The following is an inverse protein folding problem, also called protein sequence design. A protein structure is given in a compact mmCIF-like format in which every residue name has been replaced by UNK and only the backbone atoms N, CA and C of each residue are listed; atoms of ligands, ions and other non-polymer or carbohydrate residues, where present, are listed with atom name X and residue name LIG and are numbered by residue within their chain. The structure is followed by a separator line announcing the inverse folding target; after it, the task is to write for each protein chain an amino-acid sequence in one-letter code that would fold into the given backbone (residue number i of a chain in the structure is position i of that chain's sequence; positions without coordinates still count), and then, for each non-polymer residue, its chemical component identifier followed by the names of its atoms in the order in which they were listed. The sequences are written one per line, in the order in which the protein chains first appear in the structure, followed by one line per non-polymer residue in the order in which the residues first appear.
data_IF_659225373747
#
_entry.id   IF_659225373747
#
_cell.length_a   1.000
_cell.length_b   1.000
_cell.length_c   1.000
_cell.angle_alpha   90.00
_cell.angle_beta   90.00
_cell.angle_gamma   90.00
#
_symmetry.space_group_name_H-M   'P 1'
#
loop_
_entity.id
_entity.type
_entity.pdbx_description
1 polymer ?
#
# COMPACT_ATOMS: atom_id res chain seq x y z
N UNK A 1 -9.14 13.39 -13.33
CA UNK A 1 -9.56 12.66 -11.54
C UNK A 1 -9.07 13.92 -10.98
N UNK A 2 -9.80 14.13 -9.93
CA UNK A 2 -9.91 15.27 -8.45
C UNK A 2 -8.28 14.90 -8.36
N UNK A 3 -8.11 16.21 -7.33
CA UNK A 3 -6.98 15.98 -6.88
C UNK A 3 -6.77 14.73 -5.45
N UNK A 4 -5.80 14.04 -5.00
CA UNK A 4 -6.09 13.27 -4.55
C UNK A 4 -6.06 13.60 -2.34
N UNK A 5 -5.29 14.74 -2.17
CA UNK A 5 -6.01 15.50 -0.97
C UNK A 5 -6.20 16.63 -1.10
N UNK A 6 -7.41 16.78 -0.54
CA UNK A 6 -7.85 18.50 -0.51
C UNK A 6 -7.98 19.31 1.15
N UNK A 7 -8.24 20.80 1.47
CA UNK A 7 -8.02 21.05 2.48
C UNK A 7 -9.49 21.87 2.38
N UNK A 8 -10.17 21.85 3.35
CA UNK A 8 -11.54 22.11 2.99
C UNK A 8 -11.25 23.69 3.66
N UNK A 9 -11.46 24.69 2.98
CA UNK A 9 -12.11 26.31 3.42
C UNK A 9 -12.69 26.28 4.21
N UNK A 10 -13.90 25.80 4.64
CA UNK A 10 -14.66 25.70 5.43
C UNK A 10 -14.29 25.29 7.06
N UNK A 11 -14.05 24.74 7.09
CA UNK A 11 -13.23 23.64 8.59
C UNK A 11 -11.79 24.12 8.76
N UNK A 12 -10.76 24.57 8.05
CA UNK A 12 -9.65 24.90 7.81
C UNK A 12 -9.58 25.98 9.02
N UNK A 13 -8.73 26.11 10.05
CA UNK A 13 -8.81 27.09 11.25
C UNK A 13 -7.17 27.57 11.00
N UNK A 14 -6.57 27.43 10.37
CA UNK A 14 -4.99 27.85 9.56
C UNK A 14 -4.16 27.91 11.21
N UNK A 15 -4.22 26.84 11.61
CA UNK A 15 -3.22 26.16 12.86
C UNK A 15 -1.92 26.00 12.66
N UNK A 16 -1.64 25.81 11.01
CA UNK A 16 -0.84 25.13 10.45
C UNK A 16 0.39 24.11 10.88
N UNK A 17 -0.46 23.28 11.25
CA UNK A 17 0.09 21.59 11.50
C UNK A 17 -0.10 20.77 10.84
N UNK A 18 -0.75 20.90 9.82
CA UNK A 18 -0.62 20.38 8.33
C UNK A 18 0.85 20.90 7.40
N UNK A 19 1.14 21.87 7.51
CA UNK A 19 2.50 23.36 7.34
C UNK A 19 3.90 21.95 7.70
N UNK A 20 4.01 22.31 9.34
CA UNK A 20 5.07 21.68 9.77
C UNK A 20 5.13 20.14 9.31
N UNK A 21 4.03 19.29 9.13
CA UNK A 21 4.52 17.74 9.34
C UNK A 21 4.63 17.51 8.05
N UNK A 22 4.14 17.98 6.83
CA UNK A 22 4.55 17.92 5.27
C UNK A 22 6.26 17.54 5.36
N UNK A 23 6.47 15.86 4.77
CA UNK A 23 8.12 15.94 4.68
C UNK A 23 8.50 16.83 3.06
N UNK A 24 7.87 17.15 2.38
CA UNK A 24 7.72 17.75 1.02
C UNK A 24 7.74 19.19 0.87
N UNK A 25 7.13 19.86 1.99
CA UNK A 25 6.68 21.35 1.43
C UNK A 25 5.95 21.78 0.77
N UNK A 26 4.44 20.43 0.22
CA UNK A 26 3.57 20.54 -0.72
C UNK A 26 2.56 21.80 -0.24
N UNK A 27 2.70 22.19 0.79
CA UNK A 27 1.41 23.01 1.63
C UNK A 27 1.49 24.63 0.96
N UNK A 28 0.85 24.86 0.50
CA UNK A 28 1.35 26.48 0.66
C UNK A 28 0.19 27.41 1.75
N UNK A 29 0.67 28.64 1.83
CA UNK A 29 -0.87 29.54 2.69
C UNK A 29 -0.23 30.83 1.98
N UNK A 30 -1.27 31.40 1.18
CA UNK A 30 -1.66 32.49 0.63
C UNK A 30 -1.70 34.15 1.69
N UNK A 31 -1.22 34.66 1.70
CA UNK A 31 -1.51 36.19 2.59
C UNK A 31 -3.07 36.32 1.72
N UNK A 32 -3.86 36.74 2.78
CA UNK A 32 -5.42 37.04 2.55
C UNK A 32 -6.36 35.60 2.40
N UNK A 33 -5.98 34.27 2.71
CA UNK A 33 -6.45 33.05 2.61
C UNK A 33 -6.53 32.64 4.24
N UNK A 34 -7.65 32.43 4.33
CA UNK A 34 -8.03 31.97 5.49
C UNK A 34 -7.90 30.36 5.45
N UNK A 35 -6.98 29.56 4.86
CA UNK A 35 -7.12 28.34 4.37
C UNK A 35 -5.61 28.08 4.01
N UNK A 36 -5.40 26.95 4.65
CA UNK A 36 -4.17 26.44 3.63
C UNK A 36 -4.78 25.64 2.19
N UNK A 37 -3.41 25.33 1.80
CA UNK A 37 -4.06 24.66 0.12
C UNK A 37 -2.93 23.59 -0.07
N UNK A 38 -3.01 22.23 -0.39
CA UNK A 38 -1.84 21.49 -1.28
C UNK A 38 -1.97 21.89 -2.16
N UNK A 39 -0.40 21.71 -2.83
CA UNK A 39 -0.06 21.61 -3.85
C UNK A 39 0.13 20.33 -4.77
N UNK A 40 -0.65 20.05 -5.61
CA UNK A 40 -1.09 18.78 -6.09
C UNK A 40 -0.01 17.61 -6.44
N UNK A 41 1.11 18.79 -7.72
CA UNK A 41 2.15 17.98 -8.46
C UNK A 41 3.42 17.84 -6.98
N UNK A 42 3.85 18.29 -5.90
CA UNK A 42 4.23 18.46 -5.09
C UNK A 42 4.31 17.20 -3.93
N UNK A 43 2.79 16.75 -3.84
CA UNK A 43 2.08 16.13 -2.97
C UNK A 43 3.15 14.22 -2.99
N UNK A 44 3.01 13.41 -2.27
CA UNK A 44 3.54 12.41 -2.41
C UNK A 44 2.48 11.31 -1.60
N UNK A 45 1.64 11.66 -1.49
CA UNK A 45 0.34 11.14 -1.04
C UNK A 45 0.48 10.46 0.68
N UNK A 46 1.55 10.92 1.60
CA UNK A 46 1.85 10.24 2.73
C UNK A 46 0.48 10.21 3.97
N UNK A 47 0.02 11.03 3.56
CA UNK A 47 -0.87 11.23 4.18
C UNK A 47 -0.92 11.92 5.68
N UNK A 48 0.56 12.00 5.79
CA UNK A 48 1.08 13.20 6.91
C UNK A 48 0.04 14.20 7.84
N UNK A 49 -0.46 15.04 6.76
CA UNK A 49 -1.27 16.74 6.98
C UNK A 49 -2.61 15.99 7.22
N UNK A 50 -3.02 15.05 6.88
CA UNK A 50 -4.12 14.04 6.78
C UNK A 50 -4.45 13.53 8.76
N UNK A 51 -3.38 13.23 9.58
CA UNK A 51 -3.14 12.60 10.75
C UNK A 51 -3.05 13.70 11.51
N UNK A 52 -2.73 14.63 11.16
CA UNK A 52 -1.92 15.63 12.16
C UNK A 52 -3.17 16.67 12.30
N UNK A 53 -4.21 16.84 11.87
CA UNK A 53 -4.94 17.92 11.96
C UNK A 53 -6.16 17.77 12.90
N UNK A 54 -5.85 18.91 13.69
CA UNK A 54 -7.11 18.48 14.71
C UNK A 54 -8.62 18.57 14.52
N UNK A 55 -8.71 19.36 13.48
CA UNK A 55 -10.43 19.79 13.02
C UNK A 55 -10.81 19.09 11.63
N UNK A 56 -10.29 17.96 11.57
CA UNK A 56 -10.72 17.01 10.28
C UNK A 56 -10.67 17.64 8.82
N UNK A 57 -10.06 18.81 8.79
CA UNK A 57 -10.08 19.57 7.31
C UNK A 57 -9.30 19.39 6.33
N UNK A 58 -8.71 18.28 6.34
CA UNK A 58 -7.83 17.72 5.18
C UNK A 58 -9.06 16.62 5.04
N UNK A 59 -8.86 16.62 3.80
CA UNK A 59 -9.49 15.27 3.11
C UNK A 59 -8.71 14.29 1.89
N UNK A 60 -9.12 13.15 1.94
CA UNK A 60 -8.91 12.62 0.45
C UNK A 60 -10.00 12.36 -0.24
N UNK A 61 -9.51 12.03 -1.46
CA UNK A 61 -10.25 11.21 -2.57
C UNK A 61 -11.18 10.40 -2.63
N UNK A 62 -12.64 10.26 -2.10
CA UNK A 62 -13.08 9.50 -1.87
C UNK A 62 -13.39 8.45 -3.26
N UNK A 63 -13.50 7.09 -2.97
CA UNK A 63 -14.07 6.25 -4.38
C UNK A 63 -14.84 5.47 -4.30
N UNK A 64 -15.58 5.64 -2.71
CA UNK A 64 -17.05 4.98 -2.71
C UNK A 64 -18.55 4.89 -3.22
N UNK A 65 -18.43 6.25 -3.97
CA UNK A 65 -19.36 6.26 -5.17
C UNK A 65 -18.84 5.62 -6.63
N UNK A 66 -17.42 5.66 -7.10
CA UNK A 66 -17.34 4.60 -7.83
C UNK A 66 -17.34 3.43 -7.95
N UNK A 67 -16.94 2.74 -6.57
CA UNK A 67 -17.10 1.96 -6.44
C UNK A 67 -18.46 1.02 -6.03
N UNK A 68 -19.87 2.15 -5.62
CA UNK A 68 -20.95 1.42 -6.03
C UNK A 68 -21.34 1.64 -6.94
N UNK A 69 -20.74 2.51 -8.08
CA UNK A 69 -21.48 2.10 -9.40
C UNK A 69 -20.80 0.94 -10.27
N UNK A 70 -19.38 0.15 -9.89
CA UNK A 70 -18.54 -0.27 -10.22
C UNK A 70 -19.63 -1.90 -10.03
N UNK A 71 -20.07 -1.56 -8.65
CA UNK A 71 -20.77 -3.23 -8.34
C UNK A 71 -22.35 -2.60 -9.03
N UNK A 72 -22.93 -1.87 -9.38
CA UNK A 72 -23.59 -1.76 -10.06
C UNK A 72 -24.34 -1.91 -11.47
N UNK A 73 -23.02 -2.45 -11.98
CA UNK A 73 -22.89 -2.11 -13.57
C UNK A 73 -22.91 -3.68 -13.98
N UNK A 74 -23.13 -4.79 -13.30
CA UNK A 74 -23.52 -6.04 -14.20
C UNK A 74 -21.87 -6.61 -14.44
N UNK A 75 -20.78 -5.76 -14.07
CA UNK A 75 -19.40 -6.48 -14.79
C UNK A 75 -18.91 -7.32 -13.15
N UNK A 76 -18.32 -8.35 -13.30
CA UNK A 76 -17.57 -9.52 -12.03
C UNK A 76 -16.67 -8.08 -11.68
N UNK A 77 -17.04 -8.17 -10.40
CA UNK A 77 -15.81 -6.98 -9.72
C UNK A 77 -15.25 -8.19 -8.49
N UNK A 78 -13.99 -8.26 -8.91
CA UNK A 78 -12.68 -8.58 -7.57
C UNK A 78 -12.40 -7.67 -6.92
N UNK A 79 -12.56 -8.43 -5.08
CA UNK A 79 -11.77 -7.27 -4.19
C UNK A 79 -10.41 -7.68 -4.16
N UNK A 80 -9.13 -6.79 -3.89
CA UNK A 80 -7.73 -7.40 -3.76
C UNK A 80 -7.70 -6.68 -2.54
N UNK A 81 -7.84 -7.37 -1.43
CA UNK A 81 -7.36 -6.73 0.17
C UNK A 81 -6.10 -6.62 0.55
N UNK A 82 -5.74 -5.98 0.74
CA UNK A 82 -4.28 -5.93 1.51
C UNK A 82 -4.04 -6.75 2.83
N UNK A 83 -3.14 -7.40 3.01
CA UNK A 83 -2.84 -8.53 4.01
C UNK A 83 -3.32 -7.39 5.72
N UNK A 84 -3.00 -6.52 5.74
CA UNK A 84 -2.78 -5.06 7.35
C UNK A 84 -4.72 -5.36 7.41
N UNK A 85 -5.02 -5.91 6.55
CA UNK A 85 -6.49 -6.16 6.84
C UNK A 85 -7.19 -6.85 8.54
N UNK A 86 -6.41 -8.00 8.81
CA UNK A 86 -6.41 -8.56 9.81
C UNK A 86 -5.70 -7.65 11.02
N UNK A 87 -4.62 -6.40 11.09
CA UNK A 87 -4.44 -5.64 12.01
C UNK A 87 -5.64 -4.31 12.08
N UNK A 88 -6.50 -4.39 11.13
CA UNK A 88 -7.08 -2.94 11.11
C UNK A 88 -8.47 -3.15 11.43
N UNK A 89 -8.83 -4.42 11.21
CA UNK A 89 -10.77 -5.35 11.54
C UNK A 89 -10.78 -6.27 12.87
N UNK A 90 -9.60 -5.54 13.94
CA UNK A 90 -9.42 -6.35 14.79
C UNK A 90 -11.24 -6.46 15.96
N UNK A 91 -11.95 -6.14 15.73
CA UNK A 91 -13.42 -6.25 15.75
C UNK A 91 -14.00 -7.23 15.34
N UNK A 92 -14.05 -7.56 13.83
CA UNK A 92 -14.23 -8.67 13.65
C UNK A 92 -13.43 -10.02 13.83
N UNK A 93 -14.36 -11.26 14.04
CA UNK A 93 -14.08 -11.99 15.17
C UNK A 93 -13.15 -13.53 14.10
N UNK A 94 -13.74 -13.42 13.04
CA UNK A 94 -12.97 -14.07 11.97
C UNK A 94 -12.91 -13.47 10.82
N UNK A 95 -11.64 -13.54 10.37
CA UNK A 95 -11.68 -13.15 8.35
C UNK A 95 -12.83 -13.93 7.65
N UNK A 96 -13.33 -15.20 7.71
CA UNK A 96 -14.24 -15.80 6.79
C UNK A 96 -15.95 -14.95 6.81
N UNK A 97 -15.79 -14.34 7.95
CA UNK A 97 -16.89 -13.20 8.15
C UNK A 97 -16.57 -11.87 7.08
N UNK A 98 -15.65 -11.64 7.69
CA UNK A 98 -14.78 -10.49 7.09
C UNK A 98 -14.99 -10.36 5.35
N UNK A 99 -14.64 -11.83 4.82
CA UNK A 99 -14.40 -12.03 3.42
C UNK A 99 -16.11 -11.99 3.34
N UNK A 100 -17.18 -12.87 3.63
CA UNK A 100 -19.06 -12.53 3.44
C UNK A 100 -19.38 -11.17 3.90
N UNK A 101 -18.50 -10.36 4.44
CA UNK A 101 -18.90 -8.73 4.44
C UNK A 101 -18.64 -8.39 3.47
N UNK A 102 -17.45 -8.01 2.43
CA UNK A 102 -17.13 -7.98 1.40
C UNK A 102 -18.13 -7.97 -0.14
N UNK A 103 -18.66 -9.70 0.07
CA UNK A 103 -19.09 -10.20 -0.95
C UNK A 103 -20.35 -9.88 -0.69
N UNK A 104 -21.12 -9.68 0.58
CA UNK A 104 -22.36 -8.79 0.50
C UNK A 104 -22.65 -7.47 0.42
N UNK A 105 -21.78 -6.77 -0.50
CA UNK A 105 -21.24 -5.88 -0.84
C UNK A 105 -21.61 -5.49 -2.80
N UNK A 106 -21.37 -6.73 -2.48
CA UNK A 106 -21.84 -7.38 -4.04
C UNK A 106 -20.75 -7.93 -5.10
N UNK A 107 -19.37 -7.68 -4.79
CA UNK A 107 -17.80 -8.28 -4.61
C UNK A 107 -18.30 -9.93 -5.48
N UNK A 108 -17.91 -9.90 -6.56
CA UNK A 108 -18.03 -11.59 -6.86
C UNK A 108 -16.79 -11.96 -6.66
N UNK A 109 -15.42 -12.37 -6.51
CA UNK A 109 -14.67 -12.16 -6.12
C UNK A 109 -13.94 -11.64 -4.91
N UNK A 110 -13.54 -12.58 -3.39
CA UNK A 110 -12.63 -11.33 -2.49
C UNK A 110 -11.00 -12.56 -2.71
N UNK A 111 -10.50 -11.95 -3.19
CA UNK A 111 -8.45 -12.39 -3.30
C UNK A 111 -7.88 -11.48 -2.33
N UNK A 112 -6.66 -12.13 -1.62
CA UNK A 112 -6.27 -11.63 -0.62
C UNK A 112 -4.84 -11.01 -1.11
N UNK A 113 -4.30 -9.37 -1.18
CA UNK A 113 -2.99 -9.15 -1.99
C UNK A 113 -1.83 -10.28 -1.31
N UNK A 114 -1.86 -11.17 -0.08
CA UNK A 114 -0.66 -11.71 0.02
C UNK A 114 -0.27 -12.35 -1.05
N UNK A 115 -1.27 -13.45 -1.95
CA UNK A 115 -0.16 -13.79 -3.02
C UNK A 115 0.51 -13.01 -3.67
N UNK A 116 -0.03 -12.13 -4.27
CA UNK A 116 1.18 -11.01 -4.69
C UNK A 116 2.11 -10.39 -4.02
N UNK A 117 2.57 -10.66 -2.47
CA UNK A 117 3.37 -10.32 -2.11
C UNK A 117 4.57 -11.31 -2.07
N UNK A 118 4.09 -12.69 -1.81
CA UNK A 118 4.73 -13.83 -2.27
C UNK A 118 5.29 -13.84 -3.14
N UNK A 119 4.91 -13.18 -4.74
CA UNK A 119 5.52 -12.87 -6.06
C UNK A 119 6.45 -12.22 -5.67
N UNK A 120 5.94 -10.83 -4.89
CA UNK A 120 6.99 -9.86 -5.16
C UNK A 120 8.53 -10.29 -4.57
N UNK A 121 8.33 -10.68 -3.34
CA UNK A 121 8.91 -10.88 -2.25
C UNK A 121 10.05 -11.65 -3.34
N UNK A 122 9.55 -13.15 -4.34
CA UNK A 122 10.43 -13.94 -4.99
C UNK A 122 11.09 -13.06 -6.18
N UNK A 123 11.13 -12.32 -6.41
CA UNK A 123 11.49 -11.13 -7.65
C UNK A 123 12.77 -10.27 -6.74
N UNK A 124 12.41 -9.93 -5.74
CA UNK A 124 13.13 -9.35 -4.57
C UNK A 124 14.66 -9.87 -4.78
N UNK A 125 13.87 -11.30 -3.56
CA UNK A 125 15.07 -12.41 -3.60
C UNK A 125 15.91 -12.72 -4.89
N UNK A 126 15.44 -12.82 -5.82
CA UNK A 126 16.40 -13.09 -7.35
C UNK A 126 17.08 -11.79 -7.50
N UNK A 127 16.68 -10.63 -7.37
CA UNK A 127 17.57 -8.82 -7.76
C UNK A 127 18.79 -8.83 -6.60
N UNK A 128 18.52 -9.02 -5.75
CA UNK A 128 19.38 -8.91 -4.51
C UNK A 128 20.27 -10.04 -4.32
N UNK A 129 19.77 -11.54 -4.69
CA UNK A 129 21.09 -12.58 -4.87
C UNK A 129 21.61 -12.34 -6.12
N UNK A 130 20.94 -11.70 -7.17
CA UNK A 130 21.73 -11.47 -8.36
C UNK A 130 22.57 -9.97 -8.62
N UNK A 131 23.36 -9.82 -7.34
CA UNK A 131 23.88 -8.27 -6.76
C UNK A 131 24.41 -8.42 -8.54
N UNK A 132 24.47 -7.23 -8.82
CA UNK A 132 25.83 -6.53 -9.89
C UNK A 132 26.40 -5.30 -10.01
N UNK A 133 26.94 -5.10 -8.46
CA UNK A 133 27.50 -3.31 -8.03
C UNK A 133 26.49 -2.59 -8.10
N UNK A 134 24.98 -2.68 -7.91
CA UNK A 134 24.03 -1.82 -7.42
C UNK A 134 23.20 -2.20 -6.41
N UNK A 135 23.28 -1.48 -5.54
CA UNK A 135 21.90 -1.03 -4.34
C UNK A 135 20.60 -0.83 -4.81
N UNK A 136 19.72 -1.43 -4.49
CA UNK A 136 18.26 -0.68 -4.85
C UNK A 136 17.40 -0.39 -3.47
N UNK A 137 16.31 0.71 -3.87
CA UNK A 137 15.24 0.58 -2.82
C UNK A 137 14.41 -0.15 -2.93
N UNK A 138 13.47 -0.90 -2.28
CA UNK A 138 12.10 -1.23 -2.53
C UNK A 138 11.16 -0.52 -3.11
N UNK A 139 10.15 -0.75 -3.69
CA UNK A 139 9.09 0.30 -4.42
C UNK A 139 8.03 -0.32 -4.16
N UNK A 140 7.85 -1.47 -2.95
CA UNK A 140 6.50 -1.39 -2.60
C UNK A 140 5.20 -1.00 -1.93
N UNK A 141 6.13 0.29 -1.50
CA UNK A 141 5.63 1.58 -0.85
C UNK A 141 5.53 2.90 -1.65
N UNK A 142 3.96 2.87 -2.90
CA UNK A 142 4.43 4.33 -3.32
C UNK A 142 4.67 5.85 -3.07
N UNK A 143 4.37 5.85 -1.91
CA UNK A 143 5.11 7.01 -0.94
C UNK A 143 6.77 7.04 -1.44
N UNK A 144 7.65 6.15 -1.11
CA UNK A 144 8.69 6.09 -1.42
C UNK A 144 8.78 6.34 -2.88
N UNK A 145 8.28 5.07 -3.89
CA UNK A 145 8.79 5.71 -5.15
C UNK A 145 8.35 7.12 -5.31
N UNK A 146 7.13 8.06 -4.72
CA UNK A 146 7.33 9.54 -5.18
C UNK A 146 8.12 10.59 -4.47
N UNK A 147 8.80 9.90 -3.67
CA UNK A 147 9.53 10.66 -2.61
C UNK A 147 10.68 11.08 -3.74
N UNK A 148 11.02 9.90 -3.91
CA UNK A 148 12.02 9.54 -5.42
C UNK A 148 12.19 10.28 -6.08
N UNK A 149 11.12 9.82 -7.35
CA UNK A 149 11.14 10.65 -8.33
C UNK A 149 11.03 12.04 -8.38
N UNK A 150 10.36 12.81 -7.38
CA UNK A 150 9.93 14.07 -7.19
C UNK A 150 10.74 14.65 -6.03
N UNK A 151 12.03 14.21 -5.29
CA UNK A 151 12.64 14.99 -3.99
C UNK A 151 14.03 14.46 -4.48
N UNK A 152 14.46 13.09 -4.93
CA UNK A 152 15.45 12.72 -5.16
C UNK A 152 16.03 11.73 -6.83
N UNK A 153 15.57 12.42 -7.77
CA UNK A 153 15.59 11.90 -9.32
C UNK A 153 17.37 11.09 -9.21
N UNK A 154 18.20 11.79 -8.70
CA UNK A 154 19.38 11.25 -8.77
C UNK A 154 19.28 9.88 -8.63
N UNK A 155 18.49 9.09 -7.55
CA UNK A 155 17.96 8.18 -6.85
C UNK A 155 16.43 7.01 -7.41
N UNK A 156 16.12 8.11 -8.67
CA UNK A 156 15.29 6.81 -9.64
C UNK A 156 15.78 5.75 -10.08
N UNK A 157 16.71 5.96 -10.39
CA UNK A 157 17.36 4.74 -11.02
C UNK A 157 18.32 3.20 -10.25
N UNK A 158 17.78 3.54 -8.68
CA UNK A 158 18.16 2.76 -7.64
C UNK A 158 16.77 2.23 -7.14
N UNK A 159 15.62 2.92 -7.56
CA UNK A 159 14.68 1.86 -7.21
C UNK A 159 14.23 1.01 -8.15
N UNK A 160 14.33 -0.06 -7.12
CA UNK A 160 14.00 -1.66 -7.76
C UNK A 160 12.94 -1.52 -9.07
N UNK A 161 13.31 -2.11 -10.07
CA UNK A 161 12.18 -2.18 -11.36
C UNK A 161 11.14 -3.29 -11.43
N UNK A 162 10.93 -3.56 -10.20
CA UNK A 162 9.80 -4.34 -9.57
C UNK A 162 8.44 -3.60 -9.41
N UNK A 163 6.80 -4.17 -9.93
CA UNK A 163 5.75 -3.60 -9.07
C UNK A 163 5.20 -3.76 -8.10
N UNK A 164 3.99 -2.63 -7.29
CA UNK A 164 3.84 -3.31 -5.90
C UNK A 164 2.93 -4.96 -6.36
N UNK A 165 2.89 -5.33 -4.58
CA UNK A 165 1.95 -6.56 -4.60
C UNK A 165 0.68 -6.48 -5.29
N UNK A 166 0.18 -5.28 -4.85
CA UNK A 166 -1.14 -4.57 -5.56
C UNK A 166 -1.52 -5.18 -7.03
N UNK A 167 -0.81 -4.52 -7.86
CA UNK A 167 0.00 -5.04 -9.14
C UNK A 167 0.06 -6.64 -9.36
N UNK A 168 0.87 -7.08 -8.75
CA UNK A 168 1.10 -8.39 -8.97
C UNK A 168 -0.29 -9.04 -8.73
N UNK A 169 -0.82 -9.00 -8.06
CA UNK A 169 -2.44 -9.68 -7.21
C UNK A 169 -3.41 -8.93 -8.57
N UNK A 170 -3.18 -8.24 -9.17
CA UNK A 170 -4.39 -8.01 -10.40
C UNK A 170 -3.89 -8.48 -11.38
N UNK A 171 -2.65 -8.73 -11.75
CA UNK A 171 -2.19 -9.64 -12.79
C UNK A 171 -2.58 -10.51 -12.92
N UNK A 172 -2.54 -11.63 -11.38
CA UNK A 172 -2.85 -13.39 -11.16
C UNK A 172 -4.36 -13.26 -11.41
N UNK A 173 -4.82 -12.44 -11.25
CA UNK A 173 -6.32 -12.17 -10.75
C UNK A 173 -7.46 -11.86 -12.41
N UNK A 174 -6.44 -11.09 -13.01
CA UNK A 174 -7.21 -11.10 -14.35
C UNK A 174 -7.06 -12.43 -15.49
N UNK A 175 -5.26 -13.15 -14.98
CA UNK A 175 -5.32 -14.60 -15.25
C UNK A 175 -6.37 -15.56 -15.07
N UNK A 176 -6.87 -15.87 -13.82
CA UNK A 176 -7.30 -16.62 -13.31
C UNK A 176 -8.96 -16.49 -13.78
N UNK A 177 -9.76 -14.84 -13.95
CA UNK A 177 -10.72 -14.55 -13.23
C UNK A 177 -11.42 -13.58 -14.93
N UNK A 178 -10.21 -13.67 -15.75
CA UNK A 178 -10.69 -13.11 -16.79
C UNK A 178 -10.22 -11.75 -17.08
N UNK A 179 -9.41 -11.11 -18.19
CA UNK A 179 -9.22 -9.62 -18.27
C UNK A 179 -10.77 -8.74 -18.37
N UNK A 180 -11.36 -9.04 -18.29
CA UNK A 180 -12.73 -8.64 -18.10
C UNK A 180 -13.22 -8.22 -17.05
N UNK A 181 -12.85 -8.71 -15.93
CA UNK A 181 -12.66 -8.65 -14.32
C UNK A 181 -12.54 -7.54 -13.70
N UNK A 182 -13.25 -6.71 -12.78
CA UNK A 182 -13.07 -5.06 -12.60
C UNK A 182 -12.61 -5.50 -11.24
N UNK A 183 -11.64 -4.52 -10.73
CA UNK A 183 -10.51 -4.58 -10.13
C UNK A 183 -10.61 -3.64 -8.89
N UNK A 184 -10.88 -3.84 -7.69
CA UNK A 184 -11.18 -3.08 -6.08
C UNK A 184 -9.85 -3.53 -5.16
N UNK A 185 -8.77 -2.41 -5.58
CA UNK A 185 -7.81 -2.85 -4.39
C UNK A 185 -8.72 -2.20 -2.95
N UNK A 186 -8.55 -2.68 -1.72
CA UNK A 186 -8.67 -2.57 -0.50
C UNK A 186 -7.72 -2.20 0.35
N UNK A 187 -6.93 -1.29 1.07
CA UNK A 187 -5.97 -1.08 1.69
C UNK A 187 -5.83 0.22 2.39
N UNK A 188 -4.50 0.19 3.25
CA UNK A 188 -4.36 1.40 4.14
C UNK A 188 -3.44 2.67 3.38
N UNK A 189 -3.29 2.45 2.89
CA UNK A 189 -2.56 3.25 1.64
C UNK A 189 -3.13 4.40 0.97
N UNK A 190 -3.50 5.21 1.03
CA UNK A 190 -4.09 6.62 0.15
C UNK A 190 -3.50 6.91 -1.34
N UNK A 191 -2.11 6.21 -1.10
CA UNK A 191 -1.28 6.72 -1.97
C UNK A 191 -1.26 5.58 -3.50
N UNK A 192 -2.24 4.84 -2.89
CA UNK A 192 -2.52 3.59 -4.21
C UNK A 192 -3.62 4.19 -5.09
N UNK A 193 -4.30 5.05 -4.54
CA UNK A 193 -5.53 5.65 -5.85
C UNK A 193 -4.49 6.53 -7.16
N UNK A 194 -3.38 7.06 -6.68
CA UNK A 194 -2.26 7.66 -7.87
C UNK A 194 -1.87 6.51 -8.57
N UNK A 195 -1.11 5.26 -7.65
CA UNK A 195 -0.14 4.58 -8.37
C UNK A 195 -1.39 3.57 -9.26
N UNK A 196 -2.31 3.40 -9.13
CA UNK A 196 -3.45 2.65 -10.21
C UNK A 196 -3.55 3.45 -11.28
N UNK A 197 -3.30 4.95 -11.48
CA UNK A 197 -3.02 5.18 -13.06
C UNK A 197 -1.95 4.70 -14.02
N UNK A 198 -0.91 4.20 -13.38
CA UNK A 198 -0.17 4.14 -13.80
C UNK A 198 0.09 2.83 -14.72
N UNK A 199 -0.80 1.55 -14.13
CA UNK A 199 -1.43 0.42 -14.97
C UNK A 199 -2.97 0.49 -15.52
N UNK A 200 -2.29 -0.61 -16.78
CA UNK A 200 -3.27 -1.01 -17.84
C UNK A 200 -3.36 -2.32 -18.28
N UNK A 201 -4.12 -3.10 -18.85
CA UNK A 201 -3.96 -4.33 -19.22
C UNK A 201 -4.03 -5.41 -18.00
N UNK A 202 -3.12 -5.97 -17.86
CA UNK A 202 -3.28 -7.07 -16.98
C UNK A 202 -3.13 -6.88 -15.43
N UNK A 203 -1.96 -5.26 -15.46
CA UNK A 203 -1.94 -4.80 -14.24
C UNK A 203 -2.92 -4.03 -13.49
N UNK A 204 -4.13 -3.76 -14.51
CA UNK A 204 -4.86 -2.55 -14.35
C UNK A 204 -6.07 -3.13 -13.26
N UNK A 205 -6.03 -1.50 -12.56
CA UNK A 205 -6.97 -1.80 -10.83
C UNK A 205 -7.91 -0.91 -11.20
N UNK A 206 -9.57 -0.67 -11.00
CA UNK A 206 -10.40 0.41 -11.56
C UNK A 206 -10.43 1.04 -10.42
N UNK A 207 -10.30 0.76 -9.20
CA UNK A 207 -10.29 1.73 -7.91
C UNK A 207 -9.90 1.25 -6.52
N UNK A 208 -9.46 2.12 -5.86
CA UNK A 208 -9.06 1.75 -4.26
C UNK A 208 -10.03 1.98 -3.29
N UNK A 209 -10.33 1.06 -2.43
CA UNK A 209 -10.78 1.66 -1.06
C UNK A 209 -10.16 1.62 -0.01
N UNK A 210 -10.23 2.80 0.28
CA UNK A 210 -9.54 2.46 2.23
C UNK A 210 -10.26 1.75 3.21
N UNK A 211 -9.49 1.41 4.17
CA UNK A 211 -10.04 0.48 5.25
C UNK A 211 -11.12 1.53 5.95
N UNK A 212 -10.89 2.73 5.64
CA UNK A 212 -12.16 4.03 6.69
C UNK A 212 -13.08 3.73 5.51
N UNK A 213 -13.08 4.15 4.20
CA UNK A 213 -13.87 3.84 3.35
C UNK A 213 -14.96 2.43 3.26
N UNK A 214 -14.32 1.61 3.61
CA UNK A 214 -14.83 -0.23 3.57
C UNK A 214 -15.52 0.09 4.63
N UNK A 215 -15.40 0.54 5.83
CA UNK A 215 -16.14 0.45 7.08
C UNK A 215 -17.10 1.35 6.88
N UNK A 216 -17.31 2.40 6.11
CA UNK A 216 -18.48 3.50 6.49
C UNK A 216 -19.13 2.66 4.91
N UNK A 217 -18.81 1.92 4.32
CA UNK A 217 -19.40 1.30 3.09
C UNK A 217 -20.56 0.24 3.95
N UNK A 218 -19.60 -0.69 4.92
CA UNK A 218 -20.47 -1.31 5.86
C UNK A 218 -21.49 -0.77 6.63
N UNK A 219 -21.77 -0.05 7.17
CA UNK A 219 -22.55 0.63 7.87
C UNK A 219 -23.47 1.42 7.03
N UNK A 220 -22.96 2.23 5.95
CA UNK A 220 -24.42 2.24 5.13
C UNK A 220 -24.98 1.28 4.60
N UNK A 221 -24.47 0.17 4.46
CA UNK A 221 -25.55 -0.87 3.86
C UNK A 221 -26.19 -1.82 4.92
N UNK A 222 -25.36 -1.43 6.26
CA UNK A 222 -26.10 -2.05 7.35
C UNK A 222 -25.41 -4.09 7.80
N UNK A 223 -24.15 -3.74 6.95
CA UNK A 223 -23.55 -4.95 6.90
C UNK A 223 -22.72 -5.19 8.10
N UNK A 224 -23.00 -6.10 9.21
CA UNK A 224 -22.73 -7.12 10.75
C UNK A 224 -22.10 -7.85 10.39
N UNK A 225 -21.10 -8.46 11.23
CA UNK A 225 -20.79 -9.69 11.40
C UNK A 225 -21.46 -10.74 12.17
N UNK A 226 -22.66 -10.13 12.69
CA UNK A 226 -23.13 -11.88 13.17
C UNK A 226 -24.29 -11.68 13.06
N UNK A 227 -24.73 -11.52 11.32
CA UNK A 227 -25.59 -11.89 10.43
C UNK A 227 -25.28 -12.89 9.22
N UNK A 228 -23.96 -13.00 9.34
CA UNK A 228 -23.27 -13.25 7.78
C UNK A 228 -23.04 -15.08 7.96
N UNK A 229 -22.75 -15.74 6.86
CA UNK A 229 -21.95 -17.58 6.80
C UNK A 229 -20.55 -16.89 6.48
N UNK A 230 -19.76 -18.16 7.08
CA UNK A 230 -18.36 -17.95 6.42
C UNK A 230 -18.26 -18.17 5.01
N UNK A 231 -17.80 -17.32 4.77
CA UNK A 231 -16.88 -17.67 3.42
C UNK A 231 -15.40 -17.55 3.04
N UNK A 232 -14.61 -18.50 2.25
CA UNK A 232 -13.54 -18.20 2.05
C UNK A 232 -12.83 -17.32 1.39
N UNK A 233 -11.36 -16.16 1.12
CA UNK A 233 -11.13 -15.70 0.16
C UNK A 233 -11.17 -17.00 -1.17
N UNK A 234 -11.34 -16.06 -2.15
CA UNK A 234 -10.77 -16.52 -3.85
C UNK A 234 -9.34 -16.84 -4.36
N UNK A 235 -9.35 -17.55 -4.41
CA UNK A 235 -7.80 -18.16 -4.95
C UNK A 235 -6.91 -16.33 -6.04
N UNK A 236 -6.21 -16.36 -6.29
CA UNK A 236 -4.53 -17.45 -5.62
C UNK A 236 -4.55 -17.16 -3.75
N UNK A 237 -4.52 -17.67 -2.88
CA UNK A 237 -3.93 -18.06 -1.89
C UNK A 237 -3.01 -17.83 -1.67
N UNK A 238 -1.90 -16.57 -0.94
CA UNK A 238 -0.90 -16.74 -0.26
C UNK A 238 -0.52 -17.37 0.92
N UNK A 239 0.57 -17.63 1.07
CA UNK A 239 1.74 -17.88 1.80
C UNK A 239 1.94 -16.78 3.30
N UNK A 240 3.47 -16.94 3.31
CA UNK A 240 3.98 -16.14 4.97
C UNK A 240 4.09 -14.61 3.82
N UNK A 241 3.44 -14.09 2.99
CA UNK A 241 3.49 -12.84 2.05
C UNK A 241 2.03 -12.09 3.41
N UNK A 242 1.33 -12.99 3.82
CA UNK A 242 0.70 -12.33 4.77
C UNK A 242 1.09 -11.31 5.97
N UNK A 243 2.48 -11.12 6.36
CA UNK A 243 3.32 -10.61 7.43
C UNK A 243 3.79 -9.69 6.85
N UNK A 244 3.89 -9.24 5.44
CA UNK A 244 4.71 -8.02 4.90
C UNK A 244 3.78 -6.67 5.19
N UNK A 245 2.28 -6.77 5.80
CA UNK A 245 1.84 -5.16 6.74
C UNK A 245 2.88 -4.83 7.59
N UNK A 246 3.96 -5.32 8.27
CA UNK A 246 4.72 -5.60 8.94
C UNK A 246 6.09 -5.27 8.06
N UNK A 247 6.94 -4.36 8.54
CA UNK A 247 7.82 -3.87 7.37
C UNK A 247 9.23 -4.95 6.99
N UNK A 248 9.51 -6.26 8.11
CA UNK A 248 10.40 -7.13 7.74
C UNK A 248 9.62 -8.47 7.20
N UNK A 249 8.24 -8.57 6.87
CA UNK A 249 7.23 -9.34 6.67
C UNK A 249 7.56 -9.83 5.24
N UNK A 250 8.15 -8.59 4.58
CA UNK A 250 8.59 -8.69 2.96
C UNK A 250 9.57 -9.84 3.15
N UNK A 251 10.94 -9.75 4.00
CA UNK A 251 11.77 -10.61 4.02
C UNK A 251 11.93 -11.86 4.08
N UNK A 252 10.66 -12.10 5.42
CA UNK A 252 10.07 -13.33 6.07
C UNK A 252 9.64 -14.54 4.84
N UNK A 253 8.58 -13.61 3.81
CA UNK A 253 8.00 -13.90 2.68
C UNK A 253 9.01 -15.16 2.07
N UNK A 254 10.21 -14.73 2.05
CA UNK A 254 11.06 -15.51 1.50
C UNK A 254 12.59 -16.04 1.78
N UNK A 255 12.50 -15.94 2.97
CA UNK A 255 13.65 -16.19 4.01
C UNK A 255 14.92 -15.31 3.85
N UNK A 256 14.75 -14.04 3.37
CA UNK A 256 15.54 -13.56 3.21
C UNK A 256 16.32 -13.12 4.81
N UNK A 257 17.68 -13.44 4.77
CA UNK A 257 18.23 -13.23 6.68
C UNK A 257 18.50 -11.93 6.75
N UNK A 258 17.68 -12.00 7.78
CA UNK A 258 17.61 -10.43 8.72
C UNK A 258 18.63 -10.01 9.46
N UNK A 259 19.78 -11.15 9.95
CA UNK A 259 20.82 -11.26 10.67
C UNK A 259 22.04 -10.15 10.53
N UNK A 260 22.02 -9.60 11.55
CA UNK A 260 23.09 -8.07 11.13
C UNK A 260 24.32 -8.11 10.76
N UNK A 261 25.36 -9.90 10.30
CA UNK A 261 26.44 -9.87 10.05
C UNK A 261 26.34 -10.30 8.83
N UNK A 262 25.61 -10.44 8.50
CA UNK A 262 25.24 -11.28 7.24
C UNK A 262 24.04 -10.96 6.18
N UNK A 263 23.35 -10.36 6.86
CA UNK A 263 21.64 -10.04 5.73
C UNK A 263 22.16 -8.81 5.04
N UNK A 264 21.65 -8.82 3.68
CA UNK A 264 21.89 -7.45 2.51
C UNK A 264 20.94 -6.62 2.62
N UNK A 265 20.07 -5.97 3.33
CA UNK A 265 18.92 -5.73 3.70
C UNK A 265 18.92 -5.15 4.77
N UNK A 266 18.72 -3.50 4.50
CA UNK A 266 18.16 -3.13 5.76
C UNK A 266 16.72 -2.26 5.83
N UNK A 267 15.79 -2.94 6.70
CA UNK A 267 14.73 -2.11 6.64
C UNK A 267 14.75 -1.20 7.83
N UNK A 268 13.85 -0.32 6.66
CA UNK A 268 13.07 0.77 7.91
C UNK A 268 11.67 1.59 7.82
N UNK A 269 11.49 2.26 8.71
CA UNK A 269 10.11 2.28 8.72
C UNK A 269 9.80 3.64 9.38
N UNK A 270 8.69 4.48 9.23
CA UNK A 270 8.31 5.85 9.58
C UNK A 270 8.97 7.18 9.18
N UNK A 271 7.92 7.87 9.19
CA UNK A 271 8.37 9.05 8.24
C UNK A 271 10.12 9.49 8.34
N UNK A 272 10.32 9.59 9.73
CA UNK A 272 11.33 10.47 10.11
C UNK A 272 12.76 9.23 9.42
N UNK A 273 12.89 8.37 9.87
CA UNK A 273 13.77 7.40 9.49
C UNK A 273 13.74 7.15 8.00
N UNK A 274 12.71 7.04 7.38
CA UNK A 274 12.41 6.96 5.71
C UNK A 274 13.52 7.82 5.33
N UNK A 275 13.03 9.25 6.51
CA UNK A 275 13.74 10.30 4.57
C UNK A 275 15.20 10.25 5.36
N UNK A 276 15.62 10.29 6.34
CA UNK A 276 16.91 10.03 6.70
C UNK A 276 17.99 9.19 5.78
N UNK A 277 17.15 7.68 5.71
CA UNK A 277 17.47 6.48 4.88
C UNK A 277 17.43 6.64 3.54
N UNK A 278 17.06 7.60 2.98
CA UNK A 278 16.92 7.82 1.21
C UNK A 278 17.91 8.92 1.26
N UNK A 279 17.98 10.51 2.09
CA UNK A 279 19.05 11.20 2.37
C UNK A 279 20.35 10.38 2.25
N UNK A 280 20.64 9.12 3.03
CA UNK A 280 21.89 8.85 3.72
C UNK A 280 22.23 7.69 2.50
N UNK A 281 20.95 6.90 1.69
CA UNK A 281 21.46 6.19 0.79
C UNK A 281 21.44 7.03 -0.80
N UNK A 282 21.03 8.29 -0.83
CA UNK A 282 21.82 8.93 -2.24
C UNK A 282 23.47 9.73 -1.59
N UNK A 283 23.71 10.36 -0.46
CA UNK A 283 25.34 10.41 -0.31
C UNK A 283 25.92 9.38 0.12
N UNK A 284 25.75 8.06 0.28
CA UNK A 284 26.91 7.37 0.90
C UNK A 284 26.38 6.21 1.03
N UNK A 285 25.83 5.50 -0.15
CA UNK A 285 25.24 4.31 -0.68
C UNK A 285 26.47 3.12 -0.74
N UNK A 286 28.04 3.91 -1.02
CA UNK A 286 28.68 2.93 -1.37
C UNK A 286 29.16 2.84 0.15
N UNK A 287 29.35 2.91 1.15
CA UNK A 287 29.74 3.32 2.49
C UNK A 287 28.80 2.10 2.77
N UNK A 288 27.28 2.62 2.94
CA UNK A 288 26.24 1.74 3.37
C UNK A 288 26.24 0.51 2.62
N UNK A 289 26.27 0.05 1.60
CA UNK A 289 26.96 -0.82 1.38
C UNK A 289 25.59 -2.17 1.50
N UNK A 290 24.20 -1.78 0.88
CA UNK A 290 23.31 -2.59 1.10
C UNK A 290 21.78 -2.21 0.60
N UNK A 291 21.24 -2.78 0.30
CA UNK A 291 19.78 -2.90 -0.16
C UNK A 291 18.76 -2.05 1.06
N UNK A 292 17.97 -1.33 0.87
CA UNK A 292 16.95 -0.98 1.60
C UNK A 292 15.32 -0.97 1.45
N UNK A 293 14.96 -1.81 2.25
CA UNK A 293 13.43 -2.02 2.45
C UNK A 293 12.66 -0.92 3.20
N UNK A 294 11.61 -0.22 2.72
CA UNK A 294 11.47 1.53 2.52
C UNK A 294 9.92 1.27 2.92
N UNK A 295 9.42 1.91 3.90
CA UNK A 295 8.02 2.12 4.18
C UNK A 295 8.27 3.48 4.85
N UNK A 296 7.18 4.37 4.58
CA UNK A 296 6.99 5.94 4.78
C UNK A 296 6.02 5.60 6.50
N UNK A 297 5.27 4.47 6.70
CA UNK A 297 4.79 4.30 7.57
C UNK A 297 5.03 3.31 8.60
N UNK A 298 4.72 3.52 10.01
CA UNK A 298 5.40 2.46 10.79
C UNK A 298 4.46 1.16 10.48
N UNK A 299 4.99 0.57 9.56
CA UNK A 299 4.33 -0.66 8.36
C UNK A 299 3.01 -0.32 7.96
N UNK A 300 2.85 -1.17 6.21
CA UNK A 300 1.29 -0.78 6.38
C UNK A 300 0.10 -0.48 7.47
N UNK A 301 0.49 -1.46 8.24
CA UNK A 301 -0.56 -1.45 9.31
C UNK A 301 -0.98 -0.25 9.91
N UNK A 302 -0.23 1.35 10.17
CA UNK A 302 -0.14 2.02 10.41
C UNK A 302 -0.17 3.34 9.07
N UNK A 303 -0.72 2.61 8.01
CA UNK A 303 -1.33 3.85 6.75
C UNK A 303 -2.05 4.59 7.04
N UNK A 304 -2.58 5.72 6.16
CA UNK A 304 -3.35 6.84 6.25
C UNK A 304 -4.65 6.55 6.06
N UNK A 305 -4.90 5.47 5.33
CA UNK A 305 -6.14 5.01 4.88
C UNK A 305 -7.00 4.24 6.02
N UNK A 306 -6.31 3.42 7.37
CA UNK A 306 -6.34 2.64 8.40
C UNK A 306 -7.31 3.93 9.34
N UNK A 307 -7.84 3.37 10.50
CA UNK A 307 -8.69 4.03 11.23
C UNK A 307 -7.78 4.70 12.70
N UNK A 308 -7.97 5.73 12.57
CA UNK A 308 -7.38 6.45 13.57
C UNK A 308 -7.14 5.93 15.09
N UNK A 309 -5.87 6.42 16.11
CA UNK A 309 -5.91 5.87 17.29
C UNK A 309 -4.49 5.03 17.63
N UNK A 310 -3.79 5.00 16.62
CA UNK A 310 -2.37 4.96 17.31
C UNK A 310 -1.57 3.09 17.51
N UNK A 311 -2.66 2.47 17.56
CA UNK A 311 -2.57 0.78 17.70
C UNK A 311 -2.06 0.02 17.50
N UNK A 312 -0.59 0.56 17.03
CA UNK A 312 0.53 -0.29 16.42
C UNK A 312 0.43 -1.71 16.71
N UNK A 313 1.14 -1.68 17.91
CA UNK A 313 1.46 -3.21 18.83
C UNK A 313 0.22 -4.15 18.93
N UNK A 314 -0.82 -3.35 18.78
CA UNK A 314 -1.85 -4.28 18.99
C UNK A 314 -2.39 -4.77 17.05
N UNK A 315 -2.10 -3.97 16.07
CA UNK A 315 -2.31 -4.31 14.98
C UNK A 315 -1.28 -5.15 14.36
N UNK A 316 -0.23 -5.13 15.11
CA UNK A 316 1.36 -5.65 14.83
C UNK A 316 0.98 -7.58 15.29
N UNK A 317 0.49 -7.37 16.61
CA UNK A 317 -0.32 -8.49 17.07
C UNK A 317 -1.23 -9.47 16.27
N UNK A 318 -2.12 -8.75 15.86
CA UNK A 318 -3.30 -9.20 14.95
C UNK A 318 -3.21 -9.98 13.87
N UNK A 319 -2.17 -9.18 13.04
CA UNK A 319 -1.86 -9.60 11.57
C UNK A 319 -0.50 -11.27 11.43
N UNK A 320 0.32 -11.06 12.85
CA UNK A 320 0.73 -12.34 13.62
C UNK A 320 -0.02 -13.92 13.44
N UNK A 321 -0.80 -13.22 14.68
CA UNK A 321 -2.08 -14.32 15.04
C UNK A 321 -3.06 -14.72 13.59
N UNK A 322 -3.32 -13.85 13.08
CA UNK A 322 -4.03 -13.78 11.55
C UNK A 322 -2.93 -15.01 10.66
N UNK A 323 -2.01 -14.36 10.51
CA UNK A 323 -0.61 -15.30 9.62
C UNK A 323 -0.97 -17.15 10.78
N UNK A 324 -0.33 -17.07 11.35
CA UNK A 324 -0.24 -17.93 12.18
C UNK A 324 -1.51 -18.98 12.01
N UNK A 325 -3.01 -18.60 12.29
CA UNK A 325 -4.19 -19.11 12.00
C UNK A 325 -4.44 -19.96 10.99
N UNK A 326 -3.96 -18.93 9.82
CA UNK A 326 -4.17 -19.32 8.38
C UNK A 326 -3.29 -20.69 7.89
N UNK A 327 -1.80 -20.08 8.46
CA UNK A 327 -1.13 -20.84 7.81
C UNK A 327 -0.96 -22.10 8.59
N UNK A 328 -1.82 -22.61 9.76
CA UNK A 328 -2.17 -23.72 10.12
C UNK A 328 -3.14 -25.31 9.19
N UNK A 329 -3.78 -24.57 8.36
CA UNK A 329 -4.45 -25.14 7.42
C UNK A 329 -3.95 -24.88 6.02
N UNK A 330 -2.97 -24.15 5.64
CA UNK A 330 -2.70 -24.17 4.63
C UNK A 330 -2.67 -24.56 3.69
N UNK A 331 -2.85 -24.94 2.06
CA UNK A 331 -2.23 -26.06 1.22
C UNK A 331 -1.11 -25.54 0.58
N UNK A 332 -0.09 -25.91 1.05
CA UNK A 332 1.23 -25.44 0.40
C UNK A 332 1.42 -26.22 -0.89
N UNK A 333 0.89 -27.28 -1.45
CA UNK A 333 0.99 -27.91 -3.46
C UNK A 333 0.10 -26.93 -3.87
N UNK A 334 -1.12 -26.54 -3.48
CA UNK A 334 -1.75 -25.70 -4.19
C UNK A 334 -1.12 -24.70 -4.52
N UNK A 335 -0.40 -23.89 -3.57
CA UNK A 335 0.33 -22.50 -3.22
C UNK A 335 1.55 -22.30 -4.74
N UNK A 336 2.08 -23.49 -3.98
CA UNK A 336 3.47 -24.28 -4.87
C UNK A 336 2.94 -24.31 -6.63
N UNK A 337 1.79 -25.06 -6.68
CA UNK A 337 1.46 -24.69 -8.59
C UNK A 337 0.92 -23.23 -8.50
N UNK A 338 0.45 -22.39 -7.63
CA UNK A 338 0.07 -20.94 -8.27
C UNK A 338 1.13 -20.37 -8.46
N UNK A 339 2.77 -20.36 -7.58
CA UNK A 339 3.71 -19.58 -7.61
C UNK A 339 3.77 -20.19 -9.07
N UNK A 340 4.38 -21.38 -9.85
CA UNK A 340 4.91 -22.19 -10.95
C UNK A 340 4.13 -21.18 -12.13
N UNK A 341 3.04 -21.42 -11.64
CA UNK A 341 2.16 -20.73 -12.82
C UNK A 341 2.10 -19.03 -13.15
N UNK A 342 2.33 -18.49 -12.20
CA UNK A 342 2.61 -17.03 -12.10
C UNK A 342 4.24 -15.95 -11.77
N UNK A 343 4.59 -16.93 -11.72
CA UNK A 343 6.05 -16.24 -11.58
C UNK A 343 7.17 -16.40 -13.14
N UNK A 344 6.10 -16.70 -13.92
CA UNK A 344 6.59 -15.71 -15.38
C UNK A 344 5.97 -14.89 -16.15
N UNK A 345 5.14 -14.52 -15.12
CA UNK A 345 4.38 -13.04 -15.55
C UNK A 345 5.11 -11.47 -15.60
N UNK A 346 5.07 -10.99 -16.31
CA UNK A 346 5.87 -9.55 -16.30
C UNK A 346 5.63 -8.81 -15.28
N UNK A 347 6.48 -8.77 -14.11
CA UNK A 347 6.63 -7.65 -12.89
C UNK A 347 7.51 -6.47 -12.67
N UNK A 348 8.10 -6.36 -14.58
CA UNK A 348 8.80 -5.29 -14.25
C UNK A 348 8.20 -4.08 -14.11
N UNK A 349 8.59 -2.58 -13.76
CA UNK A 349 8.09 -1.43 -14.36
C UNK A 349 9.25 -0.32 -14.48
N UNK A 350 9.53 0.67 -15.21
CA UNK A 350 10.38 2.03 -14.98
C UNK A 350 9.26 3.06 -13.94
N UNK A 351 10.47 3.55 -13.79
CA UNK A 351 10.54 4.93 -13.07
C UNK A 351 10.34 6.25 -14.09
N UNK A 352 10.14 7.42 -13.27
CA UNK A 352 10.17 8.44 -13.99
C UNK A 352 10.80 9.56 -13.55
N UNK A 353 11.79 10.72 -13.50
CA UNK A 353 11.98 11.58 -12.66
C UNK A 353 11.09 12.97 -12.82
N UNK A 354 10.46 13.04 -12.13
CA UNK A 354 9.34 14.24 -11.82
C UNK A 354 9.69 15.24 -10.91
N UNK A 355 11.16 15.74 -11.18
CA UNK A 355 11.37 16.82 -9.95
C UNK A 355 11.00 17.92 -9.87
N UNK A 356 10.45 18.00 -8.48
CA UNK A 356 9.25 18.93 -7.51
C UNK A 356 10.92 19.72 -6.89
N UNK A 357 11.89 19.65 -6.87
CA UNK A 357 12.76 20.61 -5.78
C UNK A 357 12.13 22.41 -6.23
N UNK A 358 12.55 22.53 -5.48
CA UNK A 358 12.51 23.93 -5.16
C UNK A 358 14.31 24.85 -5.25
N UNK A 359 14.34 25.59 -6.23
CA UNK A 359 15.66 26.13 -6.52
C UNK A 359 15.89 26.73 -5.43
N UNK A 360 17.71 26.44 -4.62
CA UNK A 360 18.11 27.08 -3.43
C UNK A 360 17.85 28.65 -3.45
N UNK A 361 17.61 29.31 -2.39
CA UNK A 361 17.87 30.78 -2.58
C UNK A 361 18.92 31.11 -3.04
N UNK A 362 19.22 32.42 -3.73
CA UNK A 362 20.28 32.42 -3.89
C UNK A 362 21.25 33.19 -3.07
#
# INVERSE_FOLDING_TARGET
MPQLFEISSESCINCYACVRVCPVKAIEVKAGQNYARIIADRCIGCGSCLNICPVNAVKYYSSKEEVKSLLSSGNKVAAICAPSISGEFVDITDYRKFVEMIKSLGFTYVCEVTFGVDLIAREYKKLFDNFKGKYFLTTTCPVVVSLVEKFHPELVNNLAPIVSPMVATAKAVHDLYGDDTKIVAIGPCIQHKDEIKLFEGDGKIDSVLTFVELREMFEEFNIKESNLEYSEFDEPIGYKGSLYPISNGLLQAVDISEDLLVGKVITTEGSENLLQAVEQFETSTELINRHFNLFYCEGCIMGPGASKGGKKFIRRTMVVNYANKRLKTFNRATWEKHIEKFENLDYTRSFTINDQRLPVPP
#
